data_IF_395816162166
#
_entry.id   IF_395816162166
#
_cell.length_a   1.000
_cell.length_b   1.000
_cell.length_c   1.000
_cell.angle_alpha   90.00
_cell.angle_beta   90.00
_cell.angle_gamma   90.00
#
_symmetry.space_group_name_H-M   'P 1'
#
loop_
_entity.id
_entity.type
_entity.pdbx_description
1 polymer ?
#
# COMPACT_ATOMS: atom_id res chain seq x y z
N UNK A 1 -60.61 -8.55 -41.74
CA UNK A 1 -59.71 -7.21 -41.69
C UNK A 1 -58.61 -7.31 -40.26
N UNK A 2 -57.29 -7.63 -40.71
CA UNK A 2 -56.10 -7.77 -40.28
C UNK A 2 -55.97 -6.71 -40.28
N UNK A 3 -56.18 -6.17 -38.21
CA UNK A 3 -55.45 -5.02 -37.70
C UNK A 3 -53.91 -4.12 -38.68
N UNK A 4 -53.65 -2.85 -38.94
CA UNK A 4 -52.39 -1.95 -38.96
C UNK A 4 -51.45 -2.46 -38.39
N UNK A 5 -51.24 -2.87 -37.29
CA UNK A 5 -50.34 -3.33 -36.55
C UNK A 5 -49.32 -4.70 -37.24
N UNK A 6 -50.05 -5.60 -38.04
CA UNK A 6 -49.81 -6.47 -38.99
C UNK A 6 -48.44 -6.25 -39.56
N UNK A 7 -49.30 -5.38 -40.69
CA UNK A 7 -48.48 -4.89 -41.60
C UNK A 7 -47.00 -3.69 -41.60
N UNK A 8 -47.22 -3.29 -40.14
CA UNK A 8 -46.17 -2.42 -39.46
C UNK A 8 -45.04 -3.38 -39.25
N UNK A 9 -45.24 -4.24 -38.64
CA UNK A 9 -44.68 -5.56 -38.19
C UNK A 9 -43.60 -6.15 -39.22
N UNK A 10 -44.50 -6.33 -40.22
CA UNK A 10 -43.53 -6.97 -41.97
C UNK A 10 -42.03 -7.00 -41.88
N UNK A 11 -41.68 -5.55 -41.18
CA UNK A 11 -40.43 -5.26 -42.04
C UNK A 11 -39.47 -5.09 -40.55
N UNK A 12 -39.60 -5.81 -39.15
CA UNK A 12 -39.20 -5.97 -38.46
C UNK A 12 -38.24 -7.40 -38.40
N UNK A 13 -37.08 -7.17 -38.61
CA UNK A 13 -36.65 -8.47 -38.55
C UNK A 13 -36.13 -8.87 -37.07
N UNK A 14 -36.59 -9.68 -36.72
CA UNK A 14 -36.20 -10.26 -35.20
C UNK A 14 -34.74 -10.47 -35.12
N UNK A 15 -34.19 -9.86 -34.18
CA UNK A 15 -32.36 -10.77 -33.88
C UNK A 15 -32.91 -12.12 -33.50
N UNK A 16 -31.54 -12.59 -34.27
CA UNK A 16 -31.59 -14.11 -33.65
C UNK A 16 -31.01 -14.01 -32.16
N UNK A 17 -31.56 -14.75 -31.42
CA UNK A 17 -31.69 -14.59 -29.90
C UNK A 17 -30.50 -15.73 -29.97
N UNK A 18 -29.48 -15.83 -29.82
CA UNK A 18 -28.25 -16.43 -29.21
C UNK A 18 -28.55 -17.01 -27.57
N UNK A 19 -28.78 -18.02 -27.50
CA UNK A 19 -29.02 -18.65 -26.22
C UNK A 19 -27.85 -18.52 -24.85
N UNK A 20 -26.62 -17.85 -25.60
CA UNK A 20 -25.20 -17.66 -25.09
C UNK A 20 -25.46 -16.17 -23.52
N UNK A 21 -25.62 -16.49 -22.65
CA UNK A 21 -25.38 -15.34 -21.77
C UNK A 21 -23.65 -14.41 -22.57
N UNK A 22 -24.28 -13.10 -22.20
CA UNK A 22 -23.67 -12.16 -22.83
C UNK A 22 -21.66 -12.01 -21.88
N UNK A 23 -22.36 -12.50 -20.98
CA UNK A 23 -20.81 -12.64 -19.41
C UNK A 23 -20.32 -14.09 -19.86
N UNK A 24 -20.61 -15.13 -21.08
CA UNK A 24 -19.87 -15.89 -21.02
C UNK A 24 -19.12 -15.62 -22.39
N UNK A 25 -19.35 -14.41 -23.14
CA UNK A 25 -18.78 -14.38 -24.63
C UNK A 25 -17.46 -12.88 -23.63
N UNK A 26 -18.05 -12.38 -22.34
CA UNK A 26 -17.11 -11.43 -22.04
C UNK A 26 -16.08 -12.07 -21.43
N UNK A 27 -14.89 -12.01 -22.29
CA UNK A 27 -13.79 -13.47 -21.76
C UNK A 27 -13.17 -12.46 -20.27
N UNK A 28 -13.75 -12.48 -19.27
CA UNK A 28 -13.06 -11.61 -17.94
C UNK A 28 -13.40 -12.61 -16.86
N UNK A 29 -12.49 -12.39 -16.10
CA UNK A 29 -13.21 -13.64 -15.35
C UNK A 29 -12.88 -13.02 -14.08
N UNK A 30 -13.69 -12.55 -13.09
CA UNK A 30 -14.01 -12.22 -12.20
C UNK A 30 -13.19 -12.38 -10.74
N UNK A 31 -11.80 -13.13 -10.57
CA UNK A 31 -10.75 -13.02 -9.68
C UNK A 31 -10.83 -12.27 -8.50
N UNK A 32 -11.46 -12.13 -7.48
CA UNK A 32 -11.72 -11.63 -6.11
C UNK A 32 -10.31 -12.21 -5.09
N UNK A 33 -9.04 -11.91 -6.09
CA UNK A 33 -7.91 -11.93 -5.34
C UNK A 33 -7.97 -10.92 -3.75
N UNK A 34 -7.21 -12.26 -3.11
CA UNK A 34 -6.57 -11.80 -2.01
C UNK A 34 -4.97 -11.01 -2.37
N UNK A 35 -4.60 -9.85 -2.30
CA UNK A 35 -3.66 -9.21 -2.32
C UNK A 35 -2.64 -9.88 -1.44
N UNK A 36 -1.12 -10.35 -1.65
CA UNK A 36 -0.54 -10.56 -1.04
C UNK A 36 0.81 -9.46 -0.38
N UNK A 37 1.12 -9.38 0.51
CA UNK A 37 1.56 -8.60 1.52
C UNK A 37 2.88 -8.92 1.62
N UNK A 38 3.30 -9.75 1.79
CA UNK A 38 4.89 -10.10 1.98
C UNK A 38 5.86 -9.81 1.23
N UNK A 39 7.09 -8.97 1.82
CA UNK A 39 8.11 -8.61 1.22
C UNK A 39 9.14 -9.33 0.39
N UNK A 40 8.94 -10.66 0.08
CA UNK A 40 9.45 -11.30 -0.71
C UNK A 40 9.13 -11.66 -1.82
N UNK A 41 9.66 -11.69 -2.81
CA UNK A 41 9.44 -12.12 -4.40
C UNK A 41 10.47 -12.89 -5.01
N UNK A 42 10.03 -13.53 -5.95
CA UNK A 42 10.71 -14.63 -6.93
C UNK A 42 10.23 -13.89 -8.38
N UNK A 43 11.19 -13.49 -9.31
CA UNK A 43 11.12 -13.20 -10.57
C UNK A 43 11.07 -13.97 -11.49
N UNK A 44 10.19 -14.66 -12.23
CA UNK A 44 10.40 -15.21 -13.18
C UNK A 44 10.75 -14.81 -14.45
N UNK A 45 11.91 -15.01 -15.14
CA UNK A 45 12.33 -14.77 -16.24
C UNK A 45 11.47 -15.02 -17.55
N UNK A 46 10.91 -16.65 -17.76
CA UNK A 46 10.81 -17.20 -18.56
C UNK A 46 9.20 -16.79 -18.86
N UNK A 47 8.70 -16.88 -17.96
CA UNK A 47 7.07 -16.62 -17.77
C UNK A 47 6.65 -15.10 -17.69
N UNK A 48 7.47 -13.66 -17.24
CA UNK A 48 7.44 -13.39 -16.82
C UNK A 48 6.35 -12.74 -15.82
N UNK A 49 6.26 -13.34 -14.94
CA UNK A 49 5.52 -13.34 -13.74
C UNK A 49 6.38 -13.18 -12.10
N UNK A 50 6.14 -12.41 -11.44
CA UNK A 50 6.40 -11.77 -10.21
C UNK A 50 5.45 -13.26 -9.19
N UNK A 51 6.25 -13.81 -8.17
CA UNK A 51 5.12 -14.76 -7.36
C UNK A 51 5.49 -14.37 -5.85
N UNK A 52 5.02 -13.94 -5.08
CA UNK A 52 5.83 -14.26 -3.27
C UNK A 52 6.41 -15.83 -3.37
N UNK A 53 7.81 -15.54 -2.14
CA UNK A 53 8.51 -16.92 -1.93
C UNK A 53 7.76 -17.59 -0.80
N UNK A 54 6.74 -16.98 -0.48
CA UNK A 54 6.16 -17.68 0.97
C UNK A 54 4.76 -18.22 0.04
N UNK A 55 4.04 -17.31 -0.10
CA UNK A 55 2.65 -17.95 -0.35
C UNK A 55 2.41 -18.41 -2.16
N UNK A 56 3.32 -18.20 -3.33
CA UNK A 56 3.36 -18.76 -4.36
C UNK A 56 2.40 -17.83 -4.89
N UNK A 57 1.40 -16.70 -4.69
CA UNK A 57 0.88 -15.70 -4.87
C UNK A 57 1.93 -14.79 -6.06
N UNK A 58 0.55 -14.78 -7.50
CA UNK A 58 1.19 -14.02 -8.42
C UNK A 58 1.13 -12.54 -8.07
N UNK A 59 2.16 -11.52 -8.25
CA UNK A 59 2.04 -10.08 -7.92
C UNK A 59 2.47 -9.39 -9.19
N UNK A 60 1.81 -8.28 -8.95
CA UNK A 60 1.88 -7.68 -10.33
C UNK A 60 3.49 -6.95 -9.63
N UNK A 61 3.83 -6.65 -10.94
CA UNK A 61 5.09 -6.12 -10.49
C UNK A 61 5.35 -4.47 -10.47
N UNK A 62 4.47 -3.67 -11.02
CA UNK A 62 4.49 -1.97 -10.16
C UNK A 62 3.56 -1.92 -8.82
N UNK A 63 2.83 -2.69 -8.66
CA UNK A 63 2.14 -2.29 -7.25
C UNK A 63 3.56 -3.08 -5.94
N UNK A 64 4.45 -3.91 -6.18
CA UNK A 64 4.73 -3.99 -5.71
C UNK A 64 6.34 -3.29 -5.59
N UNK A 65 6.55 -2.89 -6.60
CA UNK A 65 8.09 -1.69 -6.92
C UNK A 65 7.28 -0.64 -5.92
N UNK A 66 5.65 -0.08 -5.87
CA UNK A 66 5.29 1.11 -5.37
C UNK A 66 5.58 1.21 -4.22
N UNK A 67 4.86 -0.28 -3.65
CA UNK A 67 4.90 -0.53 -2.01
C UNK A 67 6.22 -0.41 -1.40
N UNK A 68 7.27 -0.46 -2.37
CA UNK A 68 8.58 -0.91 -2.05
C UNK A 68 9.54 0.43 -1.72
N UNK A 69 9.00 1.26 -3.34
CA UNK A 69 9.39 3.23 -2.98
C UNK A 69 8.96 3.75 -2.12
N UNK A 70 7.55 3.65 -1.87
CA UNK A 70 6.63 4.07 -0.85
C UNK A 70 7.46 4.03 1.01
N UNK A 71 7.28 2.60 0.72
CA UNK A 71 8.22 1.94 2.52
C UNK A 71 9.25 2.63 2.69
N UNK A 72 10.32 3.24 1.26
CA UNK A 72 11.61 3.21 1.50
C UNK A 72 11.60 4.74 1.61
N UNK A 73 10.82 5.75 1.20
CA UNK A 73 11.01 6.94 1.24
C UNK A 73 10.25 7.18 3.05
N UNK A 74 9.43 6.38 3.04
CA UNK A 74 8.84 6.66 5.12
C UNK A 74 10.05 6.02 5.44
N UNK A 75 10.75 5.26 5.50
CA UNK A 75 11.97 4.81 6.42
C UNK A 75 13.22 6.02 6.48
N UNK A 76 13.37 7.05 5.12
CA UNK A 76 13.87 7.89 5.01
C UNK A 76 13.70 8.82 6.15
N UNK A 77 12.48 8.92 5.87
CA UNK A 77 11.46 10.37 7.16
C UNK A 77 12.21 9.95 7.99
N UNK A 78 11.49 8.78 8.76
CA UNK A 78 11.88 8.05 10.08
C UNK A 78 13.07 8.45 10.49
N UNK A 79 14.37 7.96 9.85
CA UNK A 79 15.92 8.16 10.22
C UNK A 79 16.04 9.41 10.46
N UNK A 80 15.43 10.44 9.54
CA UNK A 80 15.68 11.73 10.03
C UNK A 80 14.93 11.91 11.47
N UNK A 81 13.65 11.86 11.30
CA UNK A 81 12.93 12.08 12.49
C UNK A 81 13.63 11.26 13.45
N UNK A 82 13.84 10.30 13.67
CA UNK A 82 15.15 9.33 14.67
C UNK A 82 16.26 10.44 15.39
N UNK A 83 17.18 10.89 14.37
CA UNK A 83 18.28 11.63 14.25
C UNK A 83 18.48 13.12 15.16
N UNK A 84 16.86 13.71 14.62
CA UNK A 84 16.67 15.11 15.45
C UNK A 84 16.24 14.74 16.84
N UNK A 85 15.43 13.71 16.93
CA UNK A 85 15.19 13.44 18.35
C UNK A 85 16.32 12.70 19.23
N UNK A 86 17.48 12.26 19.23
CA UNK A 86 18.37 11.64 19.78
C UNK A 86 19.39 12.92 19.63
N UNK A 87 19.72 13.99 18.90
CA UNK A 87 19.99 15.50 19.16
C UNK A 87 19.36 16.08 20.26
N UNK A 88 18.08 15.86 20.28
CA UNK A 88 17.50 16.91 21.10
C UNK A 88 17.49 16.28 22.26
N UNK A 89 17.19 15.46 22.58
CA UNK A 89 17.68 14.99 23.47
C UNK A 89 19.23 15.10 24.55
N UNK A 90 20.01 14.77 23.19
CA UNK A 90 21.35 15.13 24.19
C UNK A 90 21.95 16.30 24.64
N UNK A 91 21.36 17.24 23.75
CA UNK A 91 21.14 18.68 24.27
C UNK A 91 20.23 18.57 25.76
N UNK A 92 19.22 18.14 25.92
CA UNK A 92 18.31 18.14 26.98
C UNK A 92 19.30 17.82 28.24
N UNK A 93 19.80 16.26 28.00
CA UNK A 93 20.56 16.05 29.12
C UNK A 93 21.76 16.44 29.57
N UNK A 94 22.63 17.09 28.72
CA UNK A 94 23.71 18.08 29.10
C UNK A 94 23.12 19.23 29.66
N UNK A 95 22.06 19.77 29.35
CA UNK A 95 21.48 21.12 30.40
C UNK A 95 20.99 20.50 31.51
N UNK A 96 20.42 19.29 31.88
CA UNK A 96 20.22 19.02 32.98
C UNK A 96 21.38 18.75 34.04
N UNK A 97 22.26 17.96 33.51
CA UNK A 97 23.64 17.53 34.04
C UNK A 97 24.27 19.16 34.70
N UNK A 98 23.85 20.39 33.82
CA UNK A 98 24.64 21.38 34.48
C UNK A 98 23.90 22.16 34.93
N UNK A 99 22.65 21.67 35.30
CA UNK A 99 21.39 22.43 36.18
C UNK A 99 21.64 21.63 37.55
N UNK A 100 22.10 20.32 37.76
CA UNK A 100 22.19 19.53 38.62
C UNK A 100 23.95 19.89 39.26
N UNK A 101 24.79 19.97 38.67
CA UNK A 101 25.82 20.43 39.11
C UNK A 101 25.52 21.92 39.57
N UNK A 102 25.10 22.82 39.13
CA UNK A 102 24.54 23.87 39.59
C UNK A 102 24.09 23.81 41.32
N UNK A 103 23.21 23.13 41.04
CA UNK A 103 22.11 22.93 42.03
C UNK A 103 23.20 22.36 43.77
N UNK A 104 23.78 21.15 42.74
CA UNK A 104 24.43 20.58 43.92
C UNK A 104 25.76 21.61 44.68
N UNK A 105 26.13 22.77 43.80
CA UNK A 105 27.32 23.92 44.30
C UNK A 105 26.45 24.74 45.34
N UNK A 106 25.45 24.95 44.93
CA UNK A 106 24.18 25.84 45.84
C UNK A 106 23.90 25.35 47.34
N UNK A 107 23.47 23.91 47.11
CA UNK A 107 23.62 23.84 48.83
C UNK A 107 24.45 23.11 49.45
N UNK A 108 26.08 23.06 48.67
CA UNK A 108 27.23 22.80 49.61
C UNK A 108 27.64 24.25 49.89
N UNK A 109 27.26 25.70 49.45
CA UNK A 109 27.23 26.16 49.60
C UNK A 109 26.45 26.75 50.86
N UNK A 110 25.22 26.68 50.91
CA UNK A 110 24.36 26.91 52.02
C UNK A 110 24.67 25.93 53.35
N UNK A 111 25.11 24.60 53.23
CA UNK A 111 25.84 23.86 54.26
C UNK A 111 27.06 24.42 55.66
N UNK A 112 27.53 25.24 54.42
CA UNK A 112 28.92 26.02 54.99
C UNK A 112 28.78 27.00 55.67
N UNK A 113 27.84 27.58 56.18
CA UNK A 113 27.32 28.52 56.60
C UNK A 113 26.49 27.76 57.94
#
# INVERSE_FOLDING_TARGET
MNSNTENELANVVMFPSKEEDPKDIAGYIYERGEYCHHPSIFVNEHDRQCRCQKCGAVIEPFDYLLDLAKKRTRMAGDVAALRNEERYRRENIEKLIQIEKNAKARIRRLNKK
#
